data_IF_106692263416
#
_entry.id   IF_106692263416
#
_cell.length_a   1.000
_cell.length_b   1.000
_cell.length_c   1.000
_cell.angle_alpha   90.00
_cell.angle_beta   90.00
_cell.angle_gamma   90.00
#
_symmetry.space_group_name_H-M   'P 1'
#
loop_
_entity.id
_entity.type
_entity.pdbx_description
1 polymer ?
#
# COMPACT_ATOMS: atom_id res chain seq x y z
N UNK A 1 17.21 18.08 -1.74
CA UNK A 1 16.59 16.75 -1.80
C UNK A 1 15.66 15.87 -1.04
N UNK A 2 14.48 15.58 -1.41
CA UNK A 2 13.21 15.00 -1.08
C UNK A 2 13.34 14.20 0.12
N UNK A 3 12.17 14.90 1.51
CA UNK A 3 12.75 13.94 2.57
C UNK A 3 12.12 12.82 2.15
N UNK A 4 11.33 12.31 1.14
CA UNK A 4 11.01 11.02 0.58
C UNK A 4 12.69 10.10 0.82
N UNK A 5 13.42 10.70 -0.22
CA UNK A 5 14.47 9.75 -0.46
C UNK A 5 15.31 9.59 0.77
N UNK A 6 15.61 10.31 1.82
CA UNK A 6 16.33 10.03 2.99
C UNK A 6 15.71 8.90 3.68
N UNK A 7 14.09 9.21 3.95
CA UNK A 7 12.92 8.19 5.00
C UNK A 7 13.12 6.87 4.03
N UNK A 8 13.16 6.51 2.51
CA UNK A 8 14.02 5.89 2.31
C UNK A 8 14.68 4.65 2.27
N UNK A 9 15.70 5.42 2.27
CA UNK A 9 17.33 4.67 2.91
C UNK A 9 17.70 4.20 4.47
N UNK A 10 16.39 5.04 5.51
CA UNK A 10 16.33 4.44 6.61
C UNK A 10 15.19 3.23 6.52
N UNK A 11 14.42 3.57 5.63
CA UNK A 11 13.53 2.55 5.94
C UNK A 11 13.50 1.22 5.09
N UNK A 12 14.30 1.15 4.01
CA UNK A 12 14.83 -0.21 3.20
C UNK A 12 15.63 -1.41 3.79
N UNK A 13 16.23 -1.17 4.93
CA UNK A 13 17.33 -1.84 5.28
C UNK A 13 16.00 -3.08 6.62
N UNK A 14 15.10 -2.36 7.11
CA UNK A 14 14.14 -2.71 7.93
C UNK A 14 13.13 -3.55 7.33
N UNK A 15 12.86 -2.92 6.32
CA UNK A 15 11.64 -3.37 5.66
C UNK A 15 11.97 -5.04 4.90
N UNK A 16 13.74 -5.38 4.12
CA UNK A 16 13.87 -6.45 3.70
C UNK A 16 14.27 -7.25 5.12
N UNK A 17 14.76 -6.95 5.32
CA UNK A 17 15.17 -7.94 7.22
C UNK A 17 13.73 -8.74 7.44
N UNK A 18 12.63 -8.08 7.49
CA UNK A 18 11.42 -8.40 7.88
C UNK A 18 10.76 -9.45 6.66
N UNK A 19 11.37 -9.40 5.38
CA UNK A 19 11.14 -10.36 4.21
C UNK A 19 12.19 -11.72 4.48
N UNK A 20 13.09 -11.57 5.62
CA UNK A 20 13.77 -12.80 5.37
C UNK A 20 12.59 -13.51 6.35
N UNK A 21 11.99 -13.04 7.23
CA UNK A 21 11.23 -13.62 8.56
C UNK A 21 10.01 -13.91 7.83
N UNK A 22 9.38 -13.95 6.01
CA UNK A 22 8.36 -14.40 5.68
C UNK A 22 6.75 -14.17 6.33
N UNK A 23 6.99 -13.02 7.28
CA UNK A 23 5.57 -12.69 7.92
C UNK A 23 4.68 -12.75 6.81
N UNK A 24 3.48 -13.20 7.26
CA UNK A 24 2.23 -12.70 6.09
C UNK A 24 2.18 -11.36 6.28
N UNK A 25 1.45 -11.12 4.78
CA UNK A 25 1.81 -9.25 4.27
C UNK A 25 0.16 -8.96 5.79
N UNK A 26 -0.80 -10.60 5.36
CA UNK A 26 -2.20 -9.95 6.19
C UNK A 26 -2.06 -9.68 7.39
N UNK A 27 -1.03 -10.47 8.26
CA UNK A 27 -0.81 -10.11 9.24
C UNK A 27 -0.13 -8.53 9.87
N UNK A 28 0.75 -8.32 8.86
CA UNK A 28 1.45 -7.14 8.87
C UNK A 28 0.42 -5.43 8.48
N UNK A 29 -0.69 -6.32 7.76
CA UNK A 29 -1.35 -5.26 7.82
C UNK A 29 -2.55 -4.99 8.86
N UNK A 30 -2.88 -6.00 10.01
CA UNK A 30 -3.74 -5.78 11.07
C UNK A 30 -2.78 -5.02 11.51
N UNK A 31 -1.11 -4.92 12.12
CA UNK A 31 -0.94 -4.25 13.09
C UNK A 31 -0.56 -2.94 12.04
N UNK A 32 -0.65 -2.97 11.18
CA UNK A 32 -0.53 -1.32 10.83
C UNK A 32 -2.21 -0.69 10.78
N UNK A 33 -3.08 -0.97 10.51
CA UNK A 33 -4.09 -0.71 10.74
C UNK A 33 -4.53 -0.22 12.18
N UNK A 34 -4.06 -0.94 13.38
CA UNK A 34 -3.86 -0.98 14.96
C UNK A 34 -3.31 0.80 15.35
N UNK A 35 -1.74 0.65 14.85
CA UNK A 35 -1.10 1.58 14.46
C UNK A 35 -1.40 3.00 13.88
N UNK A 36 -1.88 2.98 13.00
CA UNK A 36 -2.70 4.03 12.34
C UNK A 36 -3.93 4.52 13.19
N UNK A 37 -4.74 3.35 13.85
CA UNK A 37 -5.81 4.22 14.64
C UNK A 37 -5.22 4.61 15.88
N UNK A 38 -3.79 4.39 16.10
CA UNK A 38 -3.94 4.89 17.03
C UNK A 38 -2.09 5.82 16.99
N UNK A 39 -2.25 6.24 15.99
CA UNK A 39 -1.17 7.79 15.17
C UNK A 39 -0.76 8.30 16.59
N UNK A 40 -1.98 9.46 16.82
CA UNK A 40 -1.40 10.11 17.62
C UNK A 40 -0.95 9.72 18.70
N UNK A 41 -1.26 8.87 19.60
CA UNK A 41 -0.75 8.42 20.70
C UNK A 41 1.11 7.46 20.52
N UNK A 42 1.07 7.32 19.18
CA UNK A 42 2.76 6.74 18.89
C UNK A 42 3.35 8.07 19.03
N UNK A 43 3.15 9.01 18.00
CA UNK A 43 3.55 10.37 17.21
C UNK A 43 3.72 11.06 18.49
N UNK A 44 3.02 11.28 19.35
CA UNK A 44 2.79 12.29 20.92
C UNK A 44 4.59 11.78 21.56
N UNK A 45 4.96 13.13 21.47
CA UNK A 45 6.40 12.74 22.18
C UNK A 45 6.39 12.78 23.65
N UNK A 46 4.98 13.62 24.39
CA UNK A 46 4.89 13.89 25.73
C UNK A 46 3.83 11.89 26.51
N UNK A 47 4.01 11.29 25.54
CA UNK A 47 3.47 9.71 25.78
C UNK A 47 5.08 8.90 26.27
N UNK A 48 5.06 8.68 27.42
CA UNK A 48 6.48 7.83 27.80
C UNK A 48 6.59 6.82 26.44
N UNK A 49 7.58 5.89 26.29
CA UNK A 49 8.06 5.26 25.51
C UNK A 49 7.11 4.05 26.20
N UNK A 50 7.43 3.34 27.49
CA UNK A 50 6.89 2.34 27.96
C UNK A 50 5.60 2.31 28.20
N UNK A 51 4.34 3.13 27.92
CA UNK A 51 3.17 3.03 27.64
C UNK A 51 3.10 2.58 26.18
N UNK A 52 3.44 3.35 25.00
CA UNK A 52 3.38 2.76 24.04
C UNK A 52 4.04 1.34 23.76
N UNK A 53 5.30 0.85 24.07
CA UNK A 53 5.86 -0.90 24.25
C UNK A 53 4.93 -1.50 24.79
N UNK A 54 3.73 -1.09 25.84
CA UNK A 54 2.54 -1.53 26.63
C UNK A 54 1.41 -2.45 25.77
N UNK A 55 1.58 -1.36 24.85
CA UNK A 55 0.40 -0.90 23.58
C UNK A 55 0.66 -2.66 22.70
N UNK A 56 1.80 -2.17 22.44
CA UNK A 56 2.64 -3.35 21.09
C UNK A 56 2.55 -4.71 21.94
N UNK A 57 2.76 -4.78 23.29
CA UNK A 57 2.86 -6.11 24.38
C UNK A 57 1.70 -6.85 24.76
N UNK A 58 0.19 -6.06 24.28
CA UNK A 58 -0.94 -6.64 23.94
C UNK A 58 -0.86 -7.54 23.41
N UNK A 59 -0.38 -7.18 22.08
CA UNK A 59 -1.02 -7.86 20.68
C UNK A 59 -0.15 -9.18 20.52
N UNK A 60 1.05 -9.18 21.94
CA UNK A 60 1.75 -10.84 21.74
C UNK A 60 0.99 -11.88 22.06
N UNK A 61 1.02 -12.84 21.30
CA UNK A 61 -0.19 -13.87 21.49
C UNK A 61 -0.92 -14.24 19.92
N UNK A 62 -1.21 -12.72 19.63
CA UNK A 62 -2.28 -12.94 18.17
C UNK A 62 -1.37 -12.61 17.15
N UNK A 63 0.16 -11.65 17.42
CA UNK A 63 0.48 -11.52 16.05
C UNK A 63 2.22 -12.23 15.68
N UNK A 64 2.94 -12.30 15.07
CA UNK A 64 4.24 -12.44 14.84
C UNK A 64 5.07 -12.04 15.78
N UNK A 65 6.36 -12.73 16.78
CA UNK A 65 6.66 -12.31 17.61
C UNK A 65 8.10 -11.22 16.95
N UNK A 66 8.38 -11.54 15.83
CA UNK A 66 9.77 -11.15 15.18
C UNK A 66 9.23 -9.80 14.81
N UNK A 67 7.85 -9.57 14.46
CA UNK A 67 7.28 -8.19 14.06
C UNK A 67 7.20 -6.97 15.26
N UNK A 68 6.82 -7.69 16.39
CA UNK A 68 6.47 -7.16 17.62
C UNK A 68 7.93 -6.65 18.41
N UNK A 69 9.14 -7.43 17.86
CA UNK A 69 10.43 -7.19 18.50
C UNK A 69 10.73 -5.83 17.97
N UNK A 70 10.18 -6.15 16.45
CA UNK A 70 10.95 -4.54 15.66
C UNK A 70 10.29 -3.96 15.93
N UNK A 71 9.00 -3.67 15.97
CA UNK A 71 8.20 -2.71 16.76
C UNK A 71 8.37 -1.90 17.70
N UNK A 72 9.03 -2.73 18.92
CA UNK A 72 9.42 -2.28 20.00
C UNK A 72 10.85 -1.96 20.04
N UNK A 73 12.13 -1.94 18.81
CA UNK A 73 13.44 -1.67 18.79
C UNK A 73 13.26 -0.07 18.46
N UNK A 74 12.27 0.05 17.50
CA UNK A 74 12.25 1.05 16.70
C UNK A 74 11.27 2.44 17.91
N UNK A 75 10.80 1.80 18.54
CA UNK A 75 10.23 2.68 19.62
C UNK A 75 11.36 2.78 20.85
N UNK A 76 12.14 1.99 21.13
CA UNK A 76 13.82 2.44 21.81
C UNK A 76 14.44 2.88 21.39
N UNK A 77 14.78 3.64 19.75
CA UNK A 77 14.98 4.78 19.20
C UNK A 77 14.91 5.45 18.92
N UNK A 78 13.60 5.78 19.97
CA UNK A 78 12.70 7.26 19.68
C UNK A 78 12.21 7.53 18.44
N UNK A 79 11.89 6.68 17.33
CA UNK A 79 11.68 6.86 16.26
C UNK A 79 10.03 6.22 15.93
N UNK A 80 9.13 6.78 16.32
CA UNK A 80 8.12 6.66 16.12
C UNK A 80 7.03 6.31 14.52
N UNK A 81 8.09 7.59 13.83
CA UNK A 81 7.20 8.09 12.75
C UNK A 81 7.31 6.81 11.81
N UNK A 82 8.64 5.67 11.84
CA UNK A 82 9.08 5.00 11.13
C UNK A 82 8.48 3.84 11.15
N UNK A 83 7.46 3.28 12.28
CA UNK A 83 6.89 2.21 12.43
C UNK A 83 5.97 1.91 10.90
N UNK A 84 5.34 3.07 10.59
CA UNK A 84 4.33 2.71 9.39
C UNK A 84 4.97 2.84 8.20
N UNK A 85 5.75 3.55 7.93
CA UNK A 85 6.93 3.89 6.46
C UNK A 85 7.21 1.97 6.55
N UNK A 86 7.94 1.67 7.23
CA UNK A 86 8.36 0.28 7.45
C UNK A 86 7.66 -0.90 7.06
N UNK A 87 6.11 -0.52 7.47
CA UNK A 87 5.31 -1.86 7.37
C UNK A 87 5.12 -1.77 5.93
N UNK A 88 4.30 -0.56 5.53
CA UNK A 88 4.13 -0.45 3.81
C UNK A 88 5.25 -0.50 2.87
N UNK A 89 5.99 -0.07 3.26
CA UNK A 89 7.19 -0.97 2.29
C UNK A 89 7.29 -2.55 2.60
N UNK A 90 7.38 -2.89 3.84
CA UNK A 90 7.36 -4.49 3.44
C UNK A 90 6.18 -4.90 3.01
N UNK A 91 5.03 -4.63 2.52
CA UNK A 91 3.75 -4.81 1.89
C UNK A 91 4.55 -4.72 0.57
N UNK A 92 4.55 -3.54 0.42
CA UNK A 92 4.82 -3.22 -1.35
C UNK A 92 5.97 -4.25 -1.72
N UNK A 93 7.07 -4.50 -0.89
CA UNK A 93 8.36 -5.24 -1.36
C UNK A 93 7.88 -6.71 -1.26
N UNK A 94 6.80 -7.01 -0.54
CA UNK A 94 6.02 -8.86 -0.36
C UNK A 94 5.70 -8.91 -1.77
N UNK A 95 4.78 -7.99 -2.19
CA UNK A 95 3.56 -7.69 -3.23
C UNK A 95 5.01 -7.79 -4.70
N UNK A 96 5.78 -6.93 -4.73
CA UNK A 96 6.95 -7.36 -5.86
C UNK A 96 7.62 -8.50 -5.58
N UNK A 97 8.13 -9.24 -4.86
CA UNK A 97 8.58 -10.56 -4.66
C UNK A 97 7.50 -11.36 -5.34
N UNK A 98 6.11 -11.51 -5.28
CA UNK A 98 4.95 -12.10 -5.18
C UNK A 98 4.53 -12.06 -7.06
N UNK A 99 5.00 -10.96 -7.01
CA UNK A 99 4.73 -10.35 -8.65
C UNK A 99 3.13 -10.11 -8.53
N UNK A 100 2.85 -8.97 -7.75
CA UNK A 100 1.34 -8.89 -7.17
C UNK A 100 1.50 -7.50 -7.97
N UNK A 101 0.52 -7.35 -9.05
CA UNK A 101 0.51 -5.73 -9.02
C UNK A 101 -0.44 -4.94 -8.69
N UNK A 102 -0.84 -4.25 -7.94
CA UNK A 102 -1.94 -3.39 -7.70
C UNK A 102 -2.19 -2.46 -8.61
N UNK A 103 -3.57 -2.36 -9.05
CA UNK A 103 -4.02 -1.62 -10.51
C UNK A 103 -5.47 -1.30 -9.73
N UNK A 104 -5.64 0.20 -9.87
CA UNK A 104 -6.22 1.37 -9.55
C UNK A 104 -7.27 1.26 -11.10
N UNK A 105 -8.52 1.06 -10.77
CA UNK A 105 -9.41 1.57 -11.55
C UNK A 105 -10.28 2.39 -11.14
N UNK A 106 -10.29 3.92 -12.09
CA UNK A 106 -10.98 5.01 -11.56
C UNK A 106 -12.44 4.87 -13.18
N UNK A 107 -13.29 4.85 -12.26
CA UNK A 107 -15.11 4.74 -13.14
C UNK A 107 -15.81 5.42 -12.69
N UNK A 108 -16.57 5.77 -13.61
CA UNK A 108 -18.25 6.53 -12.85
C UNK A 108 -18.58 5.68 -12.35
N UNK A 109 -19.11 4.43 -12.46
CA UNK A 109 -20.02 3.60 -12.14
C UNK A 109 -19.40 2.14 -11.09
N UNK A 110 -19.81 1.61 -10.40
CA UNK A 110 -19.20 0.43 -10.04
C UNK A 110 -19.00 -0.68 -11.03
N UNK A 111 -17.81 -1.28 -11.16
CA UNK A 111 -17.07 -2.48 -12.20
C UNK A 111 -17.94 -3.61 -12.15
N UNK A 112 -18.59 -4.24 -12.50
CA UNK A 112 -19.22 -5.28 -12.36
C UNK A 112 -18.23 -6.66 -12.35
N UNK A 113 -19.01 -7.82 -11.85
CA UNK A 113 -18.25 -8.60 -11.35
C UNK A 113 -17.40 -9.03 -12.45
N UNK A 114 -18.14 -9.32 -13.69
CA UNK A 114 -17.85 -9.98 -15.05
C UNK A 114 -16.66 -9.33 -15.51
N UNK A 115 -17.10 -7.90 -16.00
CA UNK A 115 -15.75 -6.99 -16.38
C UNK A 115 -14.75 -7.09 -15.55
N UNK A 116 -14.80 -7.09 -14.10
CA UNK A 116 -13.38 -6.92 -13.48
C UNK A 116 -12.96 -8.06 -13.91
N UNK A 117 -13.22 -9.64 -13.99
CA UNK A 117 -12.74 -10.61 -14.55
C UNK A 117 -12.04 -10.27 -15.62
N UNK A 118 -13.14 -9.65 -16.97
CA UNK A 118 -12.22 -8.90 -18.19
C UNK A 118 -10.94 -8.65 -18.17
N UNK A 119 -11.27 -7.72 -17.31
CA UNK A 119 -10.30 -6.46 -17.37
C UNK A 119 -8.65 -7.25 -16.32
N UNK A 120 -8.86 -7.75 -15.41
CA UNK A 120 -8.17 -8.53 -15.01
C UNK A 120 -7.26 -9.32 -15.63
N UNK A 121 -8.01 -10.39 -16.36
CA UNK A 121 -7.22 -11.17 -17.50
C UNK A 121 -6.29 -10.76 -18.35
N UNK A 122 -7.07 -9.35 -19.26
CA UNK A 122 -6.41 -9.14 -20.57
C UNK A 122 -5.21 -8.05 -19.41
N UNK A 123 -5.45 -7.38 -18.23
CA UNK A 123 -4.14 -6.92 -17.95
C UNK A 123 -3.00 -7.99 -17.48
N UNK A 124 -3.68 -9.19 -17.09
CA UNK A 124 -2.53 -9.98 -16.92
C UNK A 124 -1.57 -10.58 -17.85
N UNK A 125 -2.15 -10.72 -19.11
CA UNK A 125 -1.62 -10.54 -20.18
C UNK A 125 -0.83 -10.06 -20.90
N UNK A 126 -1.19 -8.85 -20.52
CA UNK A 126 0.06 -7.79 -20.96
C UNK A 126 0.91 -7.32 -19.75
N UNK A 127 1.04 -7.42 -18.51
CA UNK A 127 2.01 -7.41 -17.59
C UNK A 127 2.88 -8.43 -17.13
N UNK A 128 2.31 -9.66 -17.15
CA UNK A 128 2.97 -10.82 -17.14
C UNK A 128 2.85 -11.30 -15.76
N UNK A 129 1.90 -10.77 -14.73
CA UNK A 129 1.82 -10.63 -13.29
C UNK A 129 1.21 -12.03 -13.33
N UNK A 130 1.96 -12.44 -12.27
CA UNK A 130 0.98 -13.89 -11.11
C UNK A 130 -0.02 -13.33 -10.60
N UNK A 131 -0.75 -12.05 -9.93
CA UNK A 131 -1.77 -11.88 -9.88
C UNK A 131 -2.42 -10.02 -9.52
N UNK A 132 -3.34 -9.93 -9.98
CA UNK A 132 -3.57 -8.68 -9.95
C UNK A 132 -4.48 -8.42 -8.73
N UNK A 133 -4.53 -7.20 -7.90
CA UNK A 133 -5.34 -6.53 -6.89
C UNK A 133 -6.12 -5.26 -8.03
N UNK A 134 -6.81 -5.20 -8.09
CA UNK A 134 -8.11 -4.31 -8.69
C UNK A 134 -8.90 -3.92 -7.52
N UNK A 135 -8.54 -2.14 -7.26
CA UNK A 135 -8.89 -1.32 -6.89
C UNK A 135 -10.05 -0.34 -7.81
N UNK A 136 -11.31 -0.30 -6.92
CA UNK A 136 -12.32 0.67 -8.37
C UNK A 136 -12.13 1.99 -7.40
N UNK A 137 -12.14 2.91 -8.18
CA UNK A 137 -12.40 4.09 -7.09
C UNK A 137 -13.83 4.60 -8.47
N UNK A 138 -14.59 5.35 -7.47
CA UNK A 138 -15.79 6.10 -8.42
C UNK A 138 -15.13 7.42 -8.40
N UNK A 139 -15.29 7.96 -9.55
CA UNK A 139 -15.32 9.43 -10.00
C UNK A 139 -16.22 9.80 -10.94
N UNK A 140 -17.13 10.78 -10.81
CA UNK A 140 -18.34 11.04 -11.78
C UNK A 140 -17.84 12.34 -12.93
N UNK A 141 -16.39 12.68 -12.66
CA UNK A 141 -15.82 14.05 -12.86
C UNK A 141 -15.50 13.57 -14.27
N UNK A 142 -15.32 11.79 -14.44
CA UNK A 142 -14.71 11.14 -16.26
C UNK A 142 -15.41 11.54 -16.79
N UNK A 143 -16.71 11.88 -17.15
CA UNK A 143 -18.21 11.84 -18.14
C UNK A 143 -18.65 10.40 -18.21
N UNK A 144 -17.45 9.65 -18.73
CA UNK A 144 -17.70 7.81 -18.93
C UNK A 144 -16.19 7.34 -19.08
N UNK A 145 -16.44 5.92 -19.54
CA UNK A 145 -15.10 5.28 -19.94
C UNK A 145 -14.49 4.74 -18.17
N UNK A 146 -13.23 4.45 -18.43
CA UNK A 146 -12.15 3.81 -17.34
C UNK A 146 -10.94 4.48 -17.48
N UNK A 147 -10.25 4.83 -16.06
CA UNK A 147 -8.76 5.24 -16.10
C UNK A 147 -8.30 4.13 -15.34
N UNK A 148 -7.15 3.71 -16.19
CA UNK A 148 -6.51 2.46 -15.40
C UNK A 148 -5.29 2.64 -14.96
N UNK A 149 -4.78 3.09 -13.34
CA UNK A 149 -3.50 3.33 -13.29
C UNK A 149 -2.75 1.97 -12.88
N UNK A 150 -1.73 1.94 -13.37
CA UNK A 150 -0.40 1.02 -12.96
C UNK A 150 0.42 1.71 -12.06
N UNK A 151 1.23 1.12 -11.47
CA UNK A 151 2.62 1.51 -10.75
C UNK A 151 3.56 2.34 -11.67
N UNK A 152 3.51 2.01 -12.85
CA UNK A 152 4.05 2.15 -13.87
C UNK A 152 3.95 2.90 -14.79
N UNK A 153 2.19 3.03 -15.12
CA UNK A 153 1.67 3.72 -16.45
C UNK A 153 0.32 4.10 -16.22
N UNK A 154 -0.20 5.14 -16.73
CA UNK A 154 -1.77 5.19 -16.29
C UNK A 154 -2.65 5.53 -17.72
N UNK A 155 -3.69 4.52 -18.56
CA UNK A 155 -3.89 4.31 -19.28
C UNK A 155 -5.06 5.27 -19.35
N UNK A 156 -5.77 6.17 -20.30
CA UNK A 156 -7.11 6.79 -20.12
C UNK A 156 -7.90 6.31 -21.44
N UNK A 157 -8.46 5.71 -21.28
CA UNK A 157 -9.45 5.13 -21.98
C UNK A 157 -11.45 5.82 -21.54
N UNK A 158 -11.02 7.36 -21.23
CA UNK A 158 -12.25 8.49 -20.57
C UNK A 158 -13.05 8.31 -22.03
N UNK A 159 -13.72 8.81 -22.01
CA UNK A 159 -15.16 9.57 -23.10
C UNK A 159 -14.24 10.97 -23.34
N UNK A 160 -13.42 11.43 -22.17
CA UNK A 160 -13.34 12.55 -22.20
C UNK A 160 -11.80 13.24 -23.35
N UNK A 161 -10.81 12.06 -22.69
CA UNK A 161 -9.75 11.76 -23.58
C UNK A 161 -9.82 11.98 -25.08
N UNK A 162 -10.77 11.22 -25.28
CA UNK A 162 -11.41 10.61 -26.70
C UNK A 162 -12.04 12.29 -27.44
N UNK A 163 -12.47 12.91 -26.64
CA UNK A 163 -13.42 13.76 -27.14
C UNK A 163 -12.22 14.73 -27.77
N UNK A 164 -11.39 14.85 -26.82
CA UNK A 164 -9.80 16.03 -27.08
C UNK A 164 -9.08 15.50 -28.14
N UNK A 165 -8.98 14.27 -28.03
CA UNK A 165 -8.13 13.80 -29.14
C UNK A 165 -8.71 14.16 -30.62
N UNK A 166 -10.16 13.62 -30.76
CA UNK A 166 -11.03 14.05 -31.94
C UNK A 166 -10.84 15.99 -32.27
N UNK A 167 -10.71 16.48 -31.00
CA UNK A 167 -11.09 18.20 -31.23
C UNK A 167 -9.30 18.45 -31.85
N UNK A 168 -8.49 17.82 -31.60
CA UNK A 168 -7.48 18.09 -32.02
C UNK A 168 -6.35 17.71 -33.62
N UNK A 169 -7.56 16.72 -33.38
CA UNK A 169 -7.50 16.67 -35.29
C UNK A 169 -8.22 17.09 -36.26
N UNK A 170 -9.07 18.29 -35.70
CA UNK A 170 -9.63 19.27 -36.75
C UNK A 170 -8.75 20.69 -36.31
#
# INVERSE_FOLDING_TARGET
MSNKALIAKVVDPYAEALISFRISPKTVLSVLDILQTHQDTFLNPRVPTNFKKNIINVLRGTYNPFLLRLCVLILDKEKPELLCPILERYIVLCNSIDQIKSIKVTSTIPIYPYLKKVLVTRINQLTKSKKILLTNLLDTRIVGGLIIETSTNIIDISLKERLKTLMNLV
#
